data_IF_491977955786
#
_entry.id   IF_491977955786
#
_cell.length_a   1.000
_cell.length_b   1.000
_cell.length_c   1.000
_cell.angle_alpha   90.00
_cell.angle_beta   90.00
_cell.angle_gamma   90.00
#
_symmetry.space_group_name_H-M   'P 1'
#
loop_
_entity.id
_entity.type
_entity.pdbx_description
1 polymer ?
#
# COMPACT_ATOMS: atom_id res chain seq x y z
N UNK A 1 -10.91 18.32 9.70
CA UNK A 1 -9.75 17.98 8.62
C UNK A 1 -9.85 17.11 7.88
N UNK A 2 -9.06 17.09 6.83
CA UNK A 2 -9.18 16.36 5.49
C UNK A 2 -9.32 14.95 5.87
N UNK A 3 -9.47 14.18 5.25
CA UNK A 3 -9.88 12.86 5.68
C UNK A 3 -8.46 11.44 4.47
N UNK A 4 -7.24 11.60 5.09
CA UNK A 4 -6.38 11.36 3.96
C UNK A 4 -5.15 9.85 4.99
N UNK A 5 -5.32 9.01 4.12
CA UNK A 5 -4.10 8.18 4.31
C UNK A 5 -3.09 8.32 3.40
N UNK A 6 -1.83 8.68 4.03
CA UNK A 6 -0.66 8.64 3.38
C UNK A 6 -0.09 7.73 2.96
N UNK A 7 0.25 6.66 2.10
CA UNK A 7 0.96 5.88 1.93
C UNK A 7 2.46 6.10 1.10
N UNK A 8 3.47 5.31 1.84
CA UNK A 8 4.75 5.89 1.44
C UNK A 8 5.45 3.88 0.48
N UNK A 9 6.07 4.06 -0.28
CA UNK A 9 7.08 3.21 -0.69
C UNK A 9 8.48 3.66 -0.49
N UNK A 10 9.26 3.37 0.50
CA UNK A 10 10.62 3.95 0.68
C UNK A 10 11.91 3.15 0.26
N UNK A 11 12.45 3.87 -0.28
CA UNK A 11 13.82 3.38 -1.22
C UNK A 11 13.48 3.37 -2.16
N UNK A 12 14.67 3.13 -2.96
CA UNK A 12 15.04 3.09 -4.44
C UNK A 12 14.01 1.70 -4.50
N UNK A 13 12.75 1.10 -5.20
CA UNK A 13 12.09 0.48 -5.70
C UNK A 13 12.96 -0.28 -7.00
N UNK A 14 14.10 -1.38 -6.58
CA UNK A 14 14.61 -2.40 -7.71
C UNK A 14 15.19 -3.29 -6.75
N UNK A 15 14.30 -3.86 -6.20
CA UNK A 15 14.23 -4.90 -5.35
C UNK A 15 13.04 -5.69 -5.59
N UNK A 16 13.36 -7.20 -5.01
CA UNK A 16 12.41 -8.30 -4.71
C UNK A 16 11.87 -8.16 -3.69
N UNK A 17 11.94 -6.92 -3.02
CA UNK A 17 11.32 -6.91 -1.36
C UNK A 17 11.25 -5.54 -1.53
N UNK A 18 10.03 -4.78 -1.12
CA UNK A 18 9.40 -3.53 -0.82
C UNK A 18 8.91 -3.11 0.20
N UNK A 19 8.76 -2.14 1.10
CA UNK A 19 8.35 -1.38 2.35
C UNK A 19 7.60 -0.52 2.05
N UNK A 20 6.42 -0.53 2.27
CA UNK A 20 4.85 0.39 2.45
C UNK A 20 5.14 0.83 4.34
N UNK A 21 5.14 2.04 4.20
CA UNK A 21 4.94 2.88 5.07
C UNK A 21 3.52 3.74 4.84
N UNK A 22 2.67 3.16 5.96
CA UNK A 22 1.09 4.30 6.02
C UNK A 22 0.50 5.23 7.38
N UNK A 23 0.64 5.93 7.21
CA UNK A 23 0.21 6.81 7.86
C UNK A 23 -0.91 7.72 7.97
N UNK A 24 -2.00 7.36 8.82
CA UNK A 24 -3.38 7.95 9.19
C UNK A 24 -3.39 9.22 9.47
N UNK A 25 -3.45 9.91 8.67
CA UNK A 25 -3.39 11.76 8.66
C UNK A 25 -4.96 11.97 8.68
N UNK A 26 -5.82 11.25 8.81
CA UNK A 26 -7.54 11.30 8.80
C UNK A 26 -7.97 11.81 10.39
N UNK A 27 -8.80 11.66 10.17
CA UNK A 27 -9.53 12.06 11.54
C UNK A 27 -10.70 10.68 11.97
N UNK A 28 -10.51 9.92 11.03
CA UNK A 28 -11.50 8.49 11.11
C UNK A 28 -10.64 7.24 11.49
N UNK A 29 -10.69 6.65 11.88
CA UNK A 29 -10.17 4.85 11.87
C UNK A 29 -10.25 4.35 10.64
N UNK A 30 -8.99 4.36 10.01
CA UNK A 30 -8.54 2.88 9.02
C UNK A 30 -9.19 1.29 9.25
N UNK A 31 -10.15 0.93 8.53
CA UNK A 31 -11.02 -0.78 8.06
C UNK A 31 -9.90 -1.24 7.42
N UNK A 32 -9.91 -0.38 6.79
CA UNK A 32 -8.95 -1.59 5.51
C UNK A 32 -8.23 -0.67 4.44
N UNK A 33 -6.97 -1.37 3.84
CA UNK A 33 -6.66 -0.95 2.82
C UNK A 33 -6.30 -1.69 1.75
N UNK A 34 -6.05 -1.20 0.32
CA UNK A 34 -5.84 -1.99 -0.88
C UNK A 34 -5.07 -1.15 -1.47
N UNK A 35 -3.74 -2.21 -2.19
CA UNK A 35 -2.78 -1.96 -3.14
C UNK A 35 -3.25 -2.73 -4.46
N UNK A 36 -3.65 -1.90 -5.68
CA UNK A 36 -3.90 -1.96 -6.91
C UNK A 36 -2.85 -1.88 -7.43
N UNK A 37 -2.48 -2.88 -8.37
CA UNK A 37 -1.29 -2.80 -9.79
C UNK A 37 -2.02 -3.20 -10.76
N UNK A 38 -3.29 -3.08 -10.70
CA UNK A 38 -4.16 -3.62 -12.21
C UNK A 38 -3.80 -2.12 -13.08
N UNK A 39 -3.60 -1.09 -12.76
CA UNK A 39 -3.30 0.46 -13.02
C UNK A 39 -1.73 0.57 -13.31
N UNK A 40 -0.90 -0.34 -12.92
CA UNK A 40 0.46 -0.36 -13.45
C UNK A 40 0.58 -0.02 -14.70
N UNK A 41 2.02 0.13 -15.35
CA UNK A 41 2.37 0.10 -16.34
C UNK A 41 2.31 -0.92 -16.85
N UNK A 42 3.04 -2.21 -16.42
CA UNK A 42 2.94 -3.87 -16.42
C UNK A 42 1.91 -4.50 -15.41
N UNK A 43 1.57 -5.87 -15.91
CA UNK A 43 1.29 -7.07 -14.65
C UNK A 43 1.90 -6.89 -13.46
N UNK A 44 1.52 -6.23 -12.68
CA UNK A 44 2.48 -6.88 -11.30
C UNK A 44 1.15 -7.80 -10.28
N UNK A 45 2.05 -8.90 -9.81
CA UNK A 45 1.51 -9.48 -8.82
C UNK A 45 1.84 -9.62 -7.38
N UNK A 46 1.40 -9.53 -6.66
CA UNK A 46 1.67 -9.68 -5.18
C UNK A 46 1.63 -11.04 -4.47
N UNK A 47 2.48 -11.39 -3.84
CA UNK A 47 2.19 -12.73 -3.09
C UNK A 47 1.74 -11.79 -1.64
N UNK A 48 2.55 -11.42 -1.07
CA UNK A 48 2.12 -10.74 0.33
C UNK A 48 2.69 -9.40 1.12
N UNK A 49 2.13 -9.01 1.62
CA UNK A 49 2.18 -7.49 2.47
C UNK A 49 3.76 -7.89 3.58
N UNK A 50 4.17 -9.14 3.86
CA UNK A 50 5.66 -9.60 4.49
C UNK A 50 5.09 -9.27 6.06
N UNK A 51 6.04 -9.12 6.71
CA UNK A 51 5.73 -8.29 7.93
C UNK A 51 5.29 -7.10 8.75
N UNK A 52 4.16 -7.22 9.21
CA UNK A 52 3.64 -5.96 9.85
C UNK A 52 4.17 -5.44 11.10
N UNK A 53 4.48 -4.59 11.50
CA UNK A 53 4.59 -3.42 13.09
C UNK A 53 3.91 -2.55 12.57
N UNK A 54 3.99 -1.74 13.74
CA UNK A 54 2.97 -0.34 14.18
C UNK A 54 1.77 -0.80 15.49
N UNK A 55 0.89 0.30 15.90
CA UNK A 55 0.69 0.22 16.76
C UNK A 55 -0.90 -0.14 16.78
N UNK A 56 -1.41 -0.12 15.41
CA UNK A 56 -2.66 -0.57 14.80
C UNK A 56 -2.81 -2.53 15.18
N UNK A 57 -3.63 -3.13 15.60
CA UNK A 57 -3.75 -4.47 14.79
C UNK A 57 -4.26 -4.92 13.50
N UNK A 58 -3.49 -5.72 13.25
CA UNK A 58 -3.30 -6.24 11.87
C UNK A 58 -4.16 -7.63 11.98
N UNK A 59 -5.77 -7.53 11.30
CA UNK A 59 -6.45 -8.35 11.27
C UNK A 59 -6.38 -9.80 10.38
N UNK A 60 -5.82 -9.18 9.51
CA UNK A 60 -5.77 -10.12 8.46
C UNK A 60 -5.30 -9.26 6.89
N UNK A 61 -4.82 -10.31 6.01
CA UNK A 61 -4.65 -9.88 4.78
C UNK A 61 -4.59 -10.67 3.59
N UNK A 62 -5.19 -9.97 2.40
CA UNK A 62 -5.83 -11.14 1.42
C UNK A 62 -4.97 -10.78 0.44
N UNK A 63 -4.51 -11.35 -1.22
CA UNK A 63 -4.68 -11.06 -2.00
C UNK A 63 -2.46 -11.81 -2.99
N UNK A 64 -2.96 -12.98 -1.90
CA UNK A 64 -1.92 -13.81 -2.79
C UNK A 64 -1.60 -14.00 -4.10
N UNK A 65 -0.61 -13.77 -5.26
CA UNK A 65 -0.47 -13.78 -5.96
C UNK A 65 -1.99 -13.32 -7.47
N UNK A 66 -1.69 -12.26 -6.21
CA UNK A 66 -2.98 -11.52 -7.41
C UNK A 66 -2.56 -9.80 -7.38
N UNK A 67 -3.27 -9.10 -8.38
CA UNK A 67 -2.80 -7.94 -8.49
C UNK A 67 -3.47 -6.70 -7.63
N UNK A 68 -4.23 -7.41 -7.03
CA UNK A 68 -4.41 -6.44 -5.75
C UNK A 68 -4.37 -7.55 -4.33
N UNK A 69 -3.89 -6.40 -3.50
CA UNK A 69 -3.30 -7.06 -2.07
C UNK A 69 -4.17 -5.75 -1.11
N UNK A 70 -4.41 -6.36 -0.01
CA UNK A 70 -5.27 -6.17 0.77
C UNK A 70 -5.33 -5.99 2.07
N UNK A 71 -5.45 -5.67 3.23
CA UNK A 71 -4.93 -5.54 5.00
C UNK A 71 -6.30 -4.86 5.31
N UNK A 72 -6.91 -5.59 6.62
CA UNK A 72 -7.62 -4.69 7.39
C UNK A 72 -7.07 -4.56 9.02
N UNK A 73 -7.56 -4.03 9.72
CA UNK A 73 -7.08 -3.39 10.88
C UNK A 73 -8.20 -3.14 11.95
N UNK A 74 -7.81 -3.50 12.70
CA UNK A 74 -8.30 -2.79 14.15
C UNK A 74 -7.67 -1.63 14.94
N UNK A 75 -8.14 -0.87 15.10
CA UNK A 75 -7.56 0.01 16.27
C UNK A 75 -6.81 1.29 15.67
N UNK A 76 -6.49 1.29 14.37
CA UNK A 76 -5.97 1.97 13.44
C UNK A 76 -6.05 3.42 13.16
N UNK A 77 -6.14 4.22 14.32
CA UNK A 77 -6.36 5.69 14.85
C UNK A 77 -6.00 6.96 14.17
N UNK A 78 -6.57 7.60 14.48
CA UNK A 78 -5.56 9.11 14.10
C UNK A 78 -4.15 9.09 14.48
N UNK A 79 -3.37 9.65 13.37
CA UNK A 79 -2.15 10.22 14.05
C UNK A 79 -0.97 8.90 13.91
N UNK A 80 -1.44 7.61 13.79
CA UNK A 80 -0.75 6.33 13.89
C UNK A 80 -0.25 6.14 12.55
N UNK A 81 0.71 5.31 13.18
CA UNK A 81 1.52 4.95 11.24
C UNK A 81 2.18 3.37 11.47
N UNK A 82 1.81 2.40 10.88
CA UNK A 82 1.84 1.11 10.44
C UNK A 82 3.18 1.32 9.22
N UNK A 83 3.64 -0.24 9.44
CA UNK A 83 4.65 -0.51 8.39
C UNK A 83 4.48 -2.03 7.94
N UNK A 84 4.70 -2.22 6.97
CA UNK A 84 4.66 -3.26 5.81
C UNK A 84 5.88 -3.56 5.50
N UNK A 85 6.30 -4.23 6.26
CA UNK A 85 8.21 -4.61 4.97
C UNK A 85 8.13 -5.95 4.22
N UNK A 86 8.93 -5.58 3.60
CA UNK A 86 9.80 -7.75 2.85
C UNK A 86 7.64 -7.89 1.87
N UNK A 87 7.22 -6.73 1.32
CA UNK A 87 6.50 -7.28 0.29
C UNK A 87 6.70 -7.58 -0.93
N UNK A 88 6.58 -8.81 -1.32
CA UNK A 88 6.49 -9.23 -2.47
C UNK A 88 6.16 -9.12 -3.44
N UNK A 89 6.72 -8.58 -4.41
CA UNK A 89 5.33 -7.99 -6.07
C UNK A 89 6.52 -8.44 -6.71
N UNK A 90 5.92 -9.04 -7.78
CA UNK A 90 6.24 -10.14 -9.12
C UNK A 90 6.29 -9.70 -10.19
N UNK A 91 6.32 -9.89 -11.58
CA UNK A 91 5.86 -9.55 -12.44
C UNK A 91 5.21 -11.18 -12.76
N UNK A 92 3.70 -11.12 -13.76
CA UNK A 92 2.85 -12.52 -13.77
C UNK A 92 3.88 -13.27 -14.57
N UNK A 93 3.82 -14.90 -14.07
CA UNK A 93 4.52 -15.85 -14.42
C UNK A 93 6.11 -15.79 -14.21
N UNK A 94 6.49 -15.16 -13.51
CA UNK A 94 7.99 -15.24 -13.62
C UNK A 94 8.23 -14.90 -12.04
N UNK A 95 8.37 -16.28 -11.24
CA UNK A 95 8.59 -16.15 -9.58
C UNK A 95 9.79 -15.48 -8.97
N UNK A 96 10.09 -14.70 -9.83
CA UNK A 96 11.54 -13.71 -9.31
C UNK A 96 12.25 -13.15 -9.50
N UNK A 97 11.35 -12.17 -10.26
CA UNK A 97 11.09 -10.56 -10.91
C UNK A 97 11.64 -9.65 -9.73
N UNK A 98 11.85 -8.92 -9.32
CA UNK A 98 12.12 -7.86 -9.13
C UNK A 98 11.50 -6.82 -9.78
N UNK A 99 10.81 -6.02 -9.31
CA UNK A 99 10.03 -4.34 -9.68
C UNK A 99 10.87 -2.89 -9.60
N UNK A 100 10.44 -2.26 -10.68
CA UNK A 100 10.91 -1.20 -10.59
C UNK A 100 10.04 -0.17 -10.31
N UNK A 101 10.36 1.18 -9.63
CA UNK A 101 9.52 2.28 -9.40
C UNK A 101 8.82 2.54 -10.22
N UNK A 102 9.82 2.82 -11.81
CA UNK A 102 8.52 2.96 -13.21
C UNK A 102 7.64 1.94 -13.02
N UNK A 103 7.42 0.56 -12.79
CA UNK A 103 6.53 -0.50 -13.43
C UNK A 103 5.02 0.02 -12.02
N UNK A 104 5.51 0.56 -11.01
CA UNK A 104 4.74 0.66 -9.77
C UNK A 104 3.89 2.27 -10.24
N UNK A 105 4.66 3.24 -10.89
CA UNK A 105 3.72 4.40 -11.20
C UNK A 105 2.24 4.07 -11.88
N UNK A 106 1.50 4.50 -11.11
CA UNK A 106 0.05 5.20 -11.57
C UNK A 106 -0.74 3.53 -10.95
N UNK A 107 -0.24 2.73 -9.90
CA UNK A 107 -0.71 1.49 -9.01
C UNK A 107 -1.73 2.75 -8.07
N UNK A 108 -3.26 2.21 -7.25
CA UNK A 108 -3.82 2.32 -6.86
C UNK A 108 -3.14 2.14 -5.45
N UNK A 109 -3.82 3.11 -4.65
CA UNK A 109 -3.99 2.89 -3.11
C UNK A 109 -5.85 3.30 -2.88
N UNK A 110 -6.49 2.23 -2.20
CA UNK A 110 -8.07 1.98 -1.90
C UNK A 110 -8.27 1.81 -0.36
N UNK A 111 -8.39 2.81 0.49
CA UNK A 111 -8.91 3.10 1.81
C UNK A 111 -10.42 2.93 2.35
N UNK A 112 -11.11 1.87 3.21
CA UNK A 112 -12.12 2.37 3.84
C UNK A 112 -11.73 2.97 5.42
N UNK A 113 -12.35 3.83 5.55
CA UNK A 113 -12.57 4.59 7.06
C UNK A 113 -13.86 4.26 7.51
N UNK A 114 -13.39 4.54 8.90
CA UNK A 114 -14.95 3.70 10.15
C UNK A 114 -15.61 4.19 9.88
N UNK A 115 -16.22 5.23 9.40
CA UNK A 115 -17.45 5.84 9.09
C UNK A 115 -18.13 5.27 7.60
N UNK A 116 -17.57 4.44 6.82
CA UNK A 116 -17.95 3.62 5.62
C UNK A 116 -17.54 4.40 4.91
N UNK A 117 -16.81 4.98 4.46
CA UNK A 117 -16.67 5.94 3.37
C UNK A 117 -15.42 5.76 2.91
N UNK A 118 -14.81 5.59 1.69
CA UNK A 118 -14.16 5.36 0.69
C UNK A 118 -12.76 6.15 -0.08
N UNK A 119 -12.01 6.17 0.69
CA UNK A 119 -10.88 7.18 0.06
C UNK A 119 -10.33 6.18 -1.05
N UNK A 120 -9.13 7.31 -2.27
CA UNK A 120 -8.52 6.56 -2.97
C UNK A 120 -7.09 7.46 -3.23
N UNK A 121 -6.44 6.85 -4.28
CA UNK A 121 -5.12 7.38 -4.26
C UNK A 121 -4.16 6.84 -5.36
N UNK A 122 -3.63 7.78 -6.33
CA UNK A 122 -2.63 6.71 -7.21
C UNK A 122 -1.13 7.04 -6.52
N UNK A 123 -0.40 6.42 -6.67
CA UNK A 123 1.09 6.23 -6.22
C UNK A 123 1.48 7.15 -7.86
N UNK A 124 2.52 7.87 -7.19
CA UNK A 124 3.35 8.90 -7.56
C UNK A 124 4.61 9.11 -7.31
N UNK A 125 5.68 9.53 -8.11
CA UNK A 125 7.02 9.77 -8.27
C UNK A 125 7.20 10.88 -6.93
N UNK A 126 7.92 10.80 -6.09
CA UNK A 126 8.32 11.95 -5.64
C UNK A 126 9.52 12.46 -6.07
N UNK A 127 10.24 13.47 -5.32
CA UNK A 127 11.47 14.07 -5.91
C UNK A 127 12.72 13.32 -5.59
N UNK A 128 12.48 12.81 -4.35
CA UNK A 128 13.27 11.57 -3.46
C UNK A 128 13.74 10.32 -4.24
N UNK A 129 12.98 10.02 -5.45
CA UNK A 129 12.92 8.71 -5.77
C UNK A 129 11.99 7.94 -5.61
N UNK A 130 11.22 8.13 -4.39
CA UNK A 130 9.79 7.33 -3.68
C UNK A 130 8.78 7.05 -4.42
N UNK A 131 7.58 6.70 -4.11
CA UNK A 131 6.38 6.29 -4.69
C UNK A 131 5.58 6.94 -3.20
N UNK A 132 4.75 7.96 -3.80
CA UNK A 132 3.86 8.65 -2.26
C UNK A 132 2.55 8.04 -2.86
N UNK A 133 0.74 8.05 -2.31
CA UNK A 133 -0.10 7.99 -2.44
C UNK A 133 -0.73 9.10 -1.63
N UNK A 134 -1.90 9.27 -1.92
CA UNK A 134 -2.33 10.23 -0.82
C UNK A 134 -4.04 9.76 -1.35
N UNK A 135 -4.47 9.22 0.15
CA UNK A 135 -6.11 8.48 -0.38
C UNK A 135 -7.07 9.94 0.51
N UNK A 136 -7.55 10.15 -0.41
CA UNK A 136 -8.68 10.84 0.08
C UNK A 136 -10.00 10.57 -0.07
N UNK A 137 -10.43 11.25 0.49
CA UNK A 137 -12.76 10.69 0.37
C UNK A 137 -12.92 12.10 -0.96
#
# INVERSE_FOLDING_TARGET
MAQELVATFDGPLDSFSINLNLQNASSSDIREIGVSARTAKFPILFDTFGAFSGPATLVGTDGVDTEVVTARFANFSPDKTVKFSGMDPDFQGDVSSGVRVGDFIGTRLLVLFSDGTTGFGEFQPTNDGKLRAVATK
#
